data_IF_508163312476
#
_entry.id   IF_508163312476
#
_cell.length_a   1.000
_cell.length_b   1.000
_cell.length_c   1.000
_cell.angle_alpha   90.00
_cell.angle_beta   90.00
_cell.angle_gamma   90.00
#
_symmetry.space_group_name_H-M   'P 1'
#
loop_
_entity.id
_entity.type
_entity.pdbx_description
1 polymer ?
#
# COMPACT_ATOMS: atom_id res chain seq x y z
N UNK A 1 -22.19 -4.32 17.63
CA UNK A 1 -21.04 -4.95 16.12
C UNK A 1 -20.84 -3.18 15.81
N UNK A 2 -19.63 -2.83 15.76
CA UNK A 2 -19.22 -1.04 15.21
C UNK A 2 -19.36 -1.65 13.74
N UNK A 3 -20.38 -0.60 12.99
CA UNK A 3 -20.16 -0.10 12.07
C UNK A 3 -18.61 0.24 11.14
N UNK A 4 -17.87 -0.14 10.57
CA UNK A 4 -16.69 0.66 10.42
C UNK A 4 -16.86 1.31 8.94
N UNK A 5 -16.89 2.62 8.83
CA UNK A 5 -16.97 2.94 7.07
C UNK A 5 -15.58 2.61 6.18
N UNK A 6 -15.82 1.87 5.71
CA UNK A 6 -14.90 1.32 4.43
C UNK A 6 -14.98 2.46 3.45
N UNK A 7 -13.56 2.47 3.16
CA UNK A 7 -13.10 3.84 2.14
C UNK A 7 -12.83 3.14 1.22
N UNK A 8 -12.86 3.08 -0.07
CA UNK A 8 -12.42 3.07 -1.43
C UNK A 8 -10.89 3.22 -1.50
N UNK A 9 -9.97 2.76 -1.86
CA UNK A 9 -8.39 3.06 -2.15
C UNK A 9 -8.35 4.31 -3.14
N UNK A 10 -8.66 4.17 -3.97
CA UNK A 10 -8.70 5.89 -5.11
C UNK A 10 -8.77 6.98 -3.98
N UNK A 11 -9.89 6.71 -3.14
CA UNK A 11 -10.46 7.70 -2.63
C UNK A 11 -9.36 8.53 -1.78
N UNK A 12 -9.25 7.44 -0.87
CA UNK A 12 -7.84 7.36 0.51
C UNK A 12 -6.28 8.13 -0.53
N UNK A 13 -6.10 8.02 -1.89
CA UNK A 13 -5.48 8.48 -2.70
C UNK A 13 -5.37 9.79 -3.01
N UNK A 14 -7.19 9.88 -3.41
CA UNK A 14 -6.94 11.36 -3.61
C UNK A 14 -6.51 12.43 -2.62
N UNK A 15 -7.40 11.76 -1.24
CA UNK A 15 -7.32 12.87 0.03
C UNK A 15 -5.37 13.23 0.58
N UNK A 16 -4.69 12.25 0.19
CA UNK A 16 -3.60 11.88 0.55
C UNK A 16 -2.87 13.13 -0.76
N UNK A 17 -2.99 13.02 -2.10
CA UNK A 17 -2.75 13.91 -3.19
C UNK A 17 -3.02 15.59 -2.48
N UNK A 18 -4.29 15.53 -1.82
CA UNK A 18 -4.52 17.03 -1.24
C UNK A 18 -3.90 17.33 -0.55
N UNK A 19 -3.60 16.57 0.63
CA UNK A 19 -2.32 16.83 1.79
C UNK A 19 -0.88 17.13 0.76
N UNK A 20 -0.61 16.77 -0.19
CA UNK A 20 0.96 16.73 -0.61
C UNK A 20 0.23 17.65 -0.86
N UNK A 21 -0.69 18.57 -2.15
CA UNK A 21 -0.95 19.77 -2.44
C UNK A 21 -0.92 20.93 -1.98
N UNK A 22 -0.83 20.76 0.06
CA UNK A 22 -0.98 22.11 0.80
C UNK A 22 -2.17 21.77 1.55
N UNK A 23 -3.01 21.24 1.53
CA UNK A 23 -4.38 20.95 2.09
C UNK A 23 -3.90 20.59 3.54
N UNK A 24 -4.42 21.14 4.36
CA UNK A 24 -4.54 21.35 6.07
C UNK A 24 -5.57 19.41 6.25
N UNK A 25 -5.10 19.01 7.27
CA UNK A 25 -5.73 17.40 7.61
C UNK A 25 -7.03 17.81 8.30
N UNK A 26 -6.76 19.12 8.71
CA UNK A 26 -8.23 19.74 9.43
C UNK A 26 -9.33 20.17 8.78
N UNK A 27 -8.58 20.95 7.58
CA UNK A 27 -9.98 21.15 6.36
C UNK A 27 -10.10 19.88 5.67
N UNK A 28 -9.60 19.10 5.27
CA UNK A 28 -9.83 17.66 5.01
C UNK A 28 -10.38 16.91 5.53
N UNK A 29 -10.66 16.53 7.02
CA UNK A 29 -11.97 16.07 8.28
C UNK A 29 -13.01 16.62 8.20
N UNK A 30 -12.93 18.28 8.25
CA UNK A 30 -14.18 18.81 7.93
C UNK A 30 -14.91 18.90 6.61
N UNK A 31 -14.32 18.73 5.89
CA UNK A 31 -14.84 18.66 4.25
C UNK A 31 -15.68 17.33 4.17
N UNK A 32 -14.87 16.53 4.45
CA UNK A 32 -15.37 14.71 4.28
C UNK A 32 -15.87 13.95 5.57
N UNK A 33 -15.74 14.62 6.51
CA UNK A 33 -16.43 14.12 7.82
C UNK A 33 -15.59 12.84 7.83
N UNK A 34 -14.14 13.20 8.43
CA UNK A 34 -13.40 11.90 8.24
C UNK A 34 -12.36 12.36 9.60
N UNK A 35 -12.20 11.68 10.53
CA UNK A 35 -11.58 11.77 11.51
C UNK A 35 -10.25 11.76 11.12
N UNK A 36 -9.84 12.72 11.81
CA UNK A 36 -7.97 13.60 11.21
C UNK A 36 -7.20 12.21 11.49
N UNK A 37 -7.10 11.46 12.50
CA UNK A 37 -6.24 10.37 12.98
C UNK A 37 -6.27 9.34 11.54
N UNK A 38 -7.92 8.74 11.45
CA UNK A 38 -7.80 8.25 9.73
C UNK A 38 -7.07 9.09 8.43
N UNK A 39 -7.36 10.31 8.65
CA UNK A 39 -6.27 11.08 7.64
C UNK A 39 -5.05 10.71 7.92
N UNK A 40 -4.31 10.72 8.55
CA UNK A 40 -2.81 10.74 9.53
C UNK A 40 -2.72 9.64 8.95
N UNK A 41 -3.49 8.22 8.98
CA UNK A 41 -3.50 6.88 8.42
C UNK A 41 -3.30 6.59 7.19
N UNK A 42 -3.94 7.51 6.72
CA UNK A 42 -3.61 7.86 5.23
C UNK A 42 -2.71 8.35 4.07
N UNK A 43 -2.30 9.38 4.56
CA UNK A 43 -1.15 9.90 4.56
C UNK A 43 -0.13 8.78 4.69
N UNK A 44 0.14 8.40 5.71
CA UNK A 44 1.75 7.44 6.02
C UNK A 44 1.13 6.44 5.34
N UNK A 45 0.63 5.56 5.41
CA UNK A 45 0.57 4.45 4.26
C UNK A 45 0.76 4.70 3.07
N UNK A 46 0.20 6.01 2.11
CA UNK A 46 0.17 5.99 0.67
C UNK A 46 1.19 7.28 0.42
N UNK A 47 1.25 8.24 1.23
CA UNK A 47 2.43 8.95 0.87
C UNK A 47 3.84 8.62 0.59
N UNK A 48 4.39 9.11 -0.57
CA UNK A 48 5.42 8.70 -1.32
C UNK A 48 6.69 8.93 -0.58
N UNK A 49 8.00 8.07 0.34
CA UNK A 49 8.46 8.57 0.41
C UNK A 49 10.02 9.45 -0.68
N UNK A 50 10.16 10.39 -0.33
CA UNK A 50 11.02 11.25 -1.56
C UNK A 50 12.42 10.66 -1.45
N UNK A 51 12.93 9.69 -1.10
CA UNK A 51 14.44 9.07 -1.22
C UNK A 51 14.13 7.83 -2.07
N UNK A 52 12.95 6.97 -1.72
CA UNK A 52 12.61 5.60 -2.07
C UNK A 52 11.93 5.60 -3.28
N UNK A 53 10.81 7.03 -3.45
CA UNK A 53 9.62 7.38 -4.50
C UNK A 53 8.82 6.25 -4.54
N UNK A 54 8.57 5.35 -3.01
CA UNK A 54 7.70 4.64 -3.14
C UNK A 54 6.82 4.73 -1.82
N UNK A 55 5.25 4.31 -1.69
CA UNK A 55 4.68 4.09 -0.23
C UNK A 55 4.85 3.18 0.21
N UNK A 56 4.73 3.03 1.56
CA UNK A 56 4.31 2.01 1.97
C UNK A 56 3.07 0.62 1.77
N UNK A 57 2.32 0.81 0.89
CA UNK A 57 1.61 0.56 -0.06
C UNK A 57 2.20 -0.44 -0.81
N UNK A 58 3.03 0.50 -1.60
CA UNK A 58 3.72 -0.32 -2.72
C UNK A 58 4.81 -0.94 -2.47
N UNK A 59 5.88 -1.26 -1.35
CA UNK A 59 6.75 -1.96 -0.49
C UNK A 59 5.55 -3.34 -0.26
N UNK A 60 4.90 -3.10 0.80
CA UNK A 60 4.01 -4.30 0.55
C UNK A 60 3.94 -5.07 -0.12
N UNK A 61 3.51 -4.71 -1.51
CA UNK A 61 3.25 -5.11 -2.62
C UNK A 61 4.47 -5.77 -3.07
N UNK A 62 5.67 -5.13 -3.89
CA UNK A 62 6.72 -5.09 -3.87
C UNK A 62 7.16 -6.58 -2.99
N UNK A 63 7.24 -6.32 -1.59
CA UNK A 63 7.45 -7.88 -1.07
C UNK A 63 6.32 -9.09 -1.56
N UNK A 64 5.39 -8.79 -1.37
CA UNK A 64 4.33 -9.59 -0.97
C UNK A 64 4.52 -10.63 -2.87
N UNK A 65 5.32 -10.00 -3.92
CA UNK A 65 5.02 -10.23 -5.61
C UNK A 65 6.46 -11.47 -5.24
N UNK A 66 8.07 -10.94 -4.34
CA UNK A 66 8.95 -11.19 -4.30
C UNK A 66 8.86 -12.40 -3.57
N UNK A 67 8.17 -12.98 -2.37
CA UNK A 67 7.17 -14.12 -1.71
C UNK A 67 6.69 -15.10 -3.03
N UNK A 68 6.30 -14.56 -3.53
CA UNK A 68 5.43 -15.25 -4.63
C UNK A 68 6.86 -16.13 -5.87
N UNK A 69 7.50 -14.93 -6.23
CA UNK A 69 8.23 -15.31 -7.50
C UNK A 69 9.26 -15.86 -6.61
N UNK A 70 9.87 -15.99 -5.66
CA UNK A 70 10.77 -16.92 -4.79
C UNK A 70 10.36 -18.26 -5.02
N UNK A 71 8.93 -18.49 -4.16
CA UNK A 71 8.14 -19.74 -4.30
C UNK A 71 8.98 -20.62 -5.63
N UNK A 72 7.90 -19.79 -6.86
CA UNK A 72 7.95 -20.03 -8.25
C UNK A 72 9.23 -20.49 -8.28
N UNK A 73 10.09 -19.60 -7.97
CA UNK A 73 11.53 -20.10 -8.33
C UNK A 73 12.43 -21.55 -7.79
N UNK A 74 11.86 -22.07 -6.74
CA UNK A 74 11.83 -22.84 -5.99
C UNK A 74 11.65 -24.12 -6.87
N UNK A 75 10.49 -23.98 -7.06
CA UNK A 75 9.18 -25.07 -7.58
C UNK A 75 9.89 -25.50 -8.62
N UNK A 76 10.44 -24.78 -9.39
CA UNK A 76 10.93 -24.35 -10.71
C UNK A 76 12.40 -25.43 -10.93
N UNK A 77 12.94 -24.87 -9.50
CA UNK A 77 14.07 -25.81 -10.00
C UNK A 77 14.20 -26.94 -9.09
N UNK A 78 14.04 -27.81 -8.33
CA UNK A 78 13.15 -28.88 -8.03
C UNK A 78 12.85 -29.65 -9.20
N UNK A 79 11.98 -29.07 -9.78
CA UNK A 79 11.91 -29.93 -11.54
C UNK A 79 12.83 -30.03 -11.89
N UNK A 80 13.67 -29.14 -12.26
CA UNK A 80 14.86 -29.22 -12.72
C UNK A 80 15.42 -30.42 -12.52
N UNK A 81 15.79 -30.24 -10.98
CA UNK A 81 16.86 -31.34 -10.40
C UNK A 81 16.06 -32.62 -10.92
N UNK A 82 15.14 -32.75 -10.50
CA UNK A 82 14.29 -33.76 -11.16
C UNK A 82 14.78 -34.37 -12.28
N UNK A 83 14.50 -33.84 -13.61
CA UNK A 83 14.95 -33.74 -15.07
C UNK A 83 16.06 -34.15 -15.08
N UNK A 84 17.35 -33.31 -14.32
CA UNK A 84 18.77 -33.55 -14.38
C UNK A 84 19.48 -34.84 -13.93
N UNK A 85 18.34 -35.56 -12.74
CA UNK A 85 18.92 -36.43 -12.64
C UNK A 85 18.79 -37.75 -12.84
N UNK A 86 17.75 -37.85 -13.94
CA UNK A 86 17.44 -38.77 -15.03
C UNK A 86 19.21 -39.40 -15.66
#
# INVERSE_FOLDING_TARGET
MSNRRTYDVDYKKTLVSLYENGHSVKILSEEHGIAEQTIYRWIKKYSTDEKTGYSEADIEKIKAENARLKTDNDILKKVLAMFTQK
#
